data_IF_984748730064
#
_entry.id   IF_984748730064
#
_cell.length_a   1.000
_cell.length_b   1.000
_cell.length_c   1.000
_cell.angle_alpha   90.00
_cell.angle_beta   90.00
_cell.angle_gamma   90.00
#
_symmetry.space_group_name_H-M   'P 1'
#
loop_
_entity.id
_entity.type
_entity.pdbx_description
1 polymer ?
#
# COMPACT_ATOMS: atom_id res chain seq x y z
N UNK A 1 10.51 -9.68 41.47
CA UNK A 1 9.73 -8.26 40.66
C UNK A 1 11.08 -7.76 39.67
N UNK A 2 12.06 -7.70 40.04
CA UNK A 2 13.05 -7.08 38.92
C UNK A 2 12.90 -7.72 37.64
N UNK A 3 13.05 -9.23 37.91
CA UNK A 3 13.38 -10.05 36.83
C UNK A 3 12.41 -9.65 36.07
N UNK A 4 11.77 -10.06 36.35
CA UNK A 4 10.05 -9.93 35.29
C UNK A 4 9.91 -8.49 34.83
N UNK A 5 10.45 -7.47 35.27
CA UNK A 5 10.94 -6.12 34.48
C UNK A 5 12.15 -6.13 32.89
N UNK A 6 13.05 -6.97 33.72
CA UNK A 6 13.81 -7.00 32.99
C UNK A 6 13.96 -7.98 31.54
N UNK A 7 13.16 -8.89 31.55
CA UNK A 7 12.59 -9.91 30.83
C UNK A 7 11.59 -9.01 29.84
N UNK A 8 10.71 -8.38 30.44
CA UNK A 8 9.83 -7.49 29.65
C UNK A 8 10.78 -6.42 29.04
N UNK A 9 11.68 -5.72 29.15
CA UNK A 9 12.22 -4.99 28.37
C UNK A 9 13.12 -5.61 27.29
N UNK A 10 13.67 -6.88 27.75
CA UNK A 10 14.14 -7.57 26.49
C UNK A 10 13.14 -8.35 25.68
N UNK A 11 12.36 -8.39 26.08
CA UNK A 11 10.85 -8.89 25.05
C UNK A 11 10.66 -7.57 24.08
N UNK A 12 10.79 -6.36 24.83
CA UNK A 12 10.55 -5.30 23.64
C UNK A 12 11.70 -4.24 22.75
N UNK A 13 12.66 -5.26 23.25
CA UNK A 13 13.41 -4.87 22.83
C UNK A 13 13.55 -6.30 21.08
N UNK A 14 13.04 -7.29 21.44
CA UNK A 14 13.48 -8.22 20.45
C UNK A 14 12.50 -7.86 19.72
N UNK A 15 10.96 -7.46 19.97
CA UNK A 15 9.81 -7.15 19.32
C UNK A 15 10.31 -5.64 18.26
N UNK A 16 11.00 -4.69 18.85
CA UNK A 16 11.18 -4.17 17.75
C UNK A 16 11.73 -4.02 17.06
N UNK A 17 12.94 -5.03 17.27
CA UNK A 17 13.97 -5.31 16.40
C UNK A 17 13.45 -6.49 14.75
N UNK A 18 12.55 -7.57 15.23
CA UNK A 18 11.58 -7.97 14.60
C UNK A 18 11.09 -6.89 13.64
N UNK A 19 10.51 -6.16 14.50
CA UNK A 19 9.25 -4.80 13.23
C UNK A 19 10.03 -4.36 12.39
N UNK A 20 11.23 -4.01 12.86
CA UNK A 20 12.54 -3.51 11.50
C UNK A 20 12.82 -4.32 10.70
N UNK A 21 12.98 -5.46 11.07
CA UNK A 21 13.30 -6.66 10.51
C UNK A 21 12.54 -6.58 9.02
N UNK A 22 11.21 -6.68 9.58
CA UNK A 22 9.79 -7.04 9.03
C UNK A 22 9.34 -5.59 7.63
N UNK A 23 9.55 -4.47 8.35
CA UNK A 23 9.61 -3.58 7.51
C UNK A 23 10.76 -3.55 6.25
N UNK A 24 12.05 -3.43 6.54
CA UNK A 24 12.89 -3.68 5.20
C UNK A 24 12.81 -4.82 4.63
N UNK A 25 11.94 -5.89 5.40
CA UNK A 25 11.63 -6.87 4.02
C UNK A 25 10.19 -6.32 3.13
N UNK A 26 9.67 -5.76 3.57
CA UNK A 26 8.37 -5.43 3.14
C UNK A 26 9.05 -4.60 1.74
N UNK A 27 9.88 -3.43 2.24
CA UNK A 27 10.41 -2.01 1.35
C UNK A 27 11.21 -2.58 0.59
N UNK A 28 12.06 -4.14 0.72
CA UNK A 28 12.85 -4.53 -0.65
C UNK A 28 12.00 -5.58 -1.69
N UNK A 29 11.13 -6.27 -0.88
CA UNK A 29 9.63 -6.70 -1.56
C UNK A 29 8.74 -5.97 -2.17
N UNK A 30 8.70 -5.32 -1.79
CA UNK A 30 7.48 -4.42 -2.25
C UNK A 30 8.17 -2.65 -2.30
N UNK A 31 8.96 -2.73 -3.68
CA UNK A 31 9.13 -1.29 -3.85
C UNK A 31 8.29 0.03 -4.24
N UNK A 32 7.80 0.90 -3.57
CA UNK A 32 6.79 2.06 -3.89
C UNK A 32 7.38 2.43 -5.33
N UNK A 33 6.86 2.12 -6.67
CA UNK A 33 7.54 2.21 -7.70
C UNK A 33 6.00 3.68 -7.87
N UNK A 34 6.61 4.60 -9.06
CA UNK A 34 5.71 5.76 -9.02
C UNK A 34 4.89 5.56 -10.38
N UNK A 35 3.57 5.49 -10.28
CA UNK A 35 2.90 5.15 -11.57
C UNK A 35 3.99 5.84 -12.72
N UNK A 36 3.50 4.84 -13.98
CA UNK A 36 4.04 5.76 -15.37
C UNK A 36 3.18 6.11 -15.71
N UNK A 37 3.66 7.81 -16.14
CA UNK A 37 2.67 8.81 -17.04
C UNK A 37 1.30 8.07 -17.25
N UNK A 38 0.90 7.57 -18.21
CA UNK A 38 0.02 6.50 -18.73
C UNK A 38 -0.98 6.06 -17.44
N UNK A 39 -0.36 5.54 -16.36
CA UNK A 39 -0.97 5.12 -15.34
C UNK A 39 -1.56 6.17 -14.36
N UNK A 40 -0.70 7.29 -14.66
CA UNK A 40 -0.89 8.44 -13.81
C UNK A 40 -2.16 8.72 -14.27
N UNK A 41 -2.39 9.20 -15.39
CA UNK A 41 -3.76 9.59 -16.36
C UNK A 41 -4.61 8.41 -16.04
N UNK A 42 -4.42 7.29 -16.42
CA UNK A 42 -5.31 6.64 -15.96
C UNK A 42 -6.01 6.53 -13.91
N UNK A 43 -5.43 6.95 -13.21
CA UNK A 43 -5.86 7.33 -11.90
C UNK A 43 -6.50 7.88 -11.95
N UNK A 44 -6.01 9.55 -12.32
CA UNK A 44 -6.18 10.79 -12.34
C UNK A 44 -7.68 10.94 -13.30
N UNK A 45 -8.13 10.41 -14.14
CA UNK A 45 -8.91 10.74 -15.49
C UNK A 45 -10.24 10.17 -14.39
N UNK A 46 -11.75 11.29 -15.21
CA UNK A 46 -12.77 10.07 -14.41
C UNK A 46 -13.12 9.18 -15.01
N UNK A 47 -13.73 7.97 -15.24
CA UNK A 47 -14.01 6.93 -15.65
C UNK A 47 -15.08 7.68 -17.00
N UNK A 48 -14.99 7.88 -18.25
CA UNK A 48 -15.61 8.08 -19.55
C UNK A 48 -17.34 7.18 -19.64
N UNK A 49 -18.01 8.00 -18.46
CA UNK A 49 -19.56 7.20 -18.65
C UNK A 49 -19.73 7.89 -19.79
N UNK A 50 -20.53 6.82 -20.57
CA UNK A 50 -21.78 7.21 -21.46
C UNK A 50 -23.16 6.83 -21.06
N UNK A 51 -23.53 7.91 -21.08
CA UNK A 51 -25.20 8.06 -20.70
C UNK A 51 -26.19 6.99 -22.05
N UNK A 52 -26.91 6.68 -21.52
CA UNK A 52 -28.13 5.82 -22.47
C UNK A 52 -28.09 6.46 -23.99
N UNK A 53 -28.77 7.54 -23.49
CA UNK A 53 -28.95 8.55 -25.04
C UNK A 53 -27.71 8.59 -26.15
N UNK A 54 -26.28 8.47 -25.41
CA UNK A 54 -25.05 8.29 -26.16
C UNK A 54 -25.10 6.82 -27.18
N UNK A 55 -25.15 6.11 -26.03
CA UNK A 55 -25.01 4.50 -26.04
C UNK A 55 -26.25 4.45 -27.46
N UNK A 56 -27.72 5.08 -27.19
CA UNK A 56 -28.66 4.65 -28.41
C UNK A 56 -28.11 5.48 -29.68
N UNK A 57 -27.35 6.46 -29.64
CA UNK A 57 -27.28 7.41 -31.01
C UNK A 57 -25.95 6.54 -32.05
N UNK A 58 -25.33 5.53 -30.77
CA UNK A 58 -24.25 4.48 -31.84
C UNK A 58 -24.96 3.44 -32.61
N UNK A 59 -25.98 2.92 -31.59
CA UNK A 59 -26.44 1.47 -32.01
C UNK A 59 -27.37 1.87 -33.19
N UNK A 60 -28.20 2.96 -33.96
CA UNK A 60 -29.12 3.51 -34.87
C UNK A 60 -28.54 3.67 -35.78
#
# INVERSE_FOLDING_TARGET
MSDVTVLLKEIREELREIKLLYKGLVERLMPVEEPLEDEKEAIESSDETVSEKEIMQVLS
#
